data_IF_381013237257
#
_entry.id   IF_381013237257
#
_cell.length_a   1.000
_cell.length_b   1.000
_cell.length_c   1.000
_cell.angle_alpha   90.00
_cell.angle_beta   90.00
_cell.angle_gamma   90.00
#
_symmetry.space_group_name_H-M   'P 1'
#
loop_
_entity.id
_entity.type
_entity.pdbx_description
1 polymer ?
#
# COMPACT_ATOMS: atom_id res chain seq x y z
N UNK A 1 -36.77 -35.49 -0.08
CA UNK A 1 -35.06 -36.03 0.48
C UNK A 1 -34.51 -34.16 -0.11
N UNK A 2 -35.52 -33.33 -0.05
CA UNK A 2 -34.82 -31.99 -0.72
C UNK A 2 -34.08 -31.27 0.07
N UNK A 3 -33.97 -31.36 1.73
CA UNK A 3 -34.20 -30.61 2.17
C UNK A 3 -32.33 -30.24 3.13
N UNK A 4 -31.68 -31.19 2.87
CA UNK A 4 -30.34 -31.23 3.20
C UNK A 4 -29.28 -30.89 2.54
N UNK A 5 -29.62 -30.95 0.76
CA UNK A 5 -28.98 -30.13 -0.52
C UNK A 5 -29.08 -28.71 -0.24
N UNK A 6 -30.32 -28.15 0.32
CA UNK A 6 -30.05 -26.61 0.37
C UNK A 6 -29.41 -26.44 1.67
N UNK A 7 -29.67 -27.02 2.68
CA UNK A 7 -29.08 -26.19 3.90
C UNK A 7 -27.19 -27.02 3.48
N UNK A 8 -27.16 -27.78 3.54
CA UNK A 8 -25.60 -27.56 2.76
C UNK A 8 -25.40 -26.63 1.49
N UNK A 9 -25.99 -26.67 0.12
CA UNK A 9 -25.47 -25.62 -0.24
C UNK A 9 -25.67 -23.64 0.05
N UNK A 10 -26.59 -23.68 1.24
CA UNK A 10 -26.52 -21.98 1.95
C UNK A 10 -25.21 -22.16 3.09
N UNK A 11 -24.80 -22.73 3.52
CA UNK A 11 -23.77 -22.83 4.32
C UNK A 11 -22.44 -22.88 3.56
N UNK A 12 -22.31 -23.52 2.37
CA UNK A 12 -21.01 -23.48 1.30
C UNK A 12 -21.24 -21.99 1.02
N UNK A 13 -22.20 -20.89 0.57
CA UNK A 13 -21.62 -19.93 0.15
C UNK A 13 -21.72 -19.02 1.02
N UNK A 14 -22.07 -19.25 2.64
CA UNK A 14 -21.70 -18.50 3.51
C UNK A 14 -19.88 -18.43 4.14
N UNK A 15 -19.38 -19.69 4.00
CA UNK A 15 -18.34 -19.89 4.61
C UNK A 15 -17.43 -19.17 3.30
N UNK A 16 -17.94 -19.32 1.97
CA UNK A 16 -17.28 -18.95 1.19
C UNK A 16 -17.25 -17.88 0.94
N UNK A 17 -17.87 -16.74 1.27
CA UNK A 17 -18.07 -15.55 1.85
C UNK A 17 -17.16 -14.93 2.48
N UNK A 18 -17.33 -15.74 4.15
CA UNK A 18 -16.25 -15.35 5.09
C UNK A 18 -14.67 -15.56 4.89
N UNK A 19 -14.53 -16.75 3.82
CA UNK A 19 -13.26 -16.93 3.98
C UNK A 19 -12.58 -15.95 2.98
N UNK A 20 -13.31 -15.65 1.84
CA UNK A 20 -12.78 -14.27 0.64
C UNK A 20 -12.51 -13.34 1.24
N UNK A 21 -13.59 -12.96 2.84
CA UNK A 21 -13.16 -11.66 3.44
C UNK A 21 -11.82 -11.95 4.18
N UNK A 22 -11.84 -12.99 5.11
CA UNK A 22 -10.41 -13.16 5.79
C UNK A 22 -9.62 -12.87 4.91
N UNK A 23 -9.11 -13.61 3.70
CA UNK A 23 -8.34 -13.32 2.85
C UNK A 23 -7.80 -12.25 2.09
N UNK A 24 -9.04 -11.39 2.09
CA UNK A 24 -8.72 -9.81 1.85
C UNK A 24 -8.38 -8.90 3.11
N UNK A 25 -8.52 -9.79 4.09
CA UNK A 25 -8.23 -8.54 5.67
C UNK A 25 -6.54 -9.40 5.60
N UNK A 26 -6.27 -10.71 5.31
CA UNK A 26 -5.10 -10.69 6.19
C UNK A 26 -4.20 -9.94 4.32
N UNK A 27 -4.49 -9.83 3.35
CA UNK A 27 -3.54 -9.13 2.05
C UNK A 27 -3.50 -7.64 2.71
N UNK A 28 -4.93 -7.25 2.94
CA UNK A 28 -4.51 -5.86 3.88
C UNK A 28 -3.94 -5.65 4.99
N UNK A 29 -3.07 -6.57 5.53
CA UNK A 29 -2.59 -6.38 7.21
C UNK A 29 -0.88 -6.39 5.99
N UNK A 30 -0.49 -7.02 4.90
CA UNK A 30 0.28 -7.57 4.36
C UNK A 30 1.06 -6.30 3.87
N UNK A 31 -0.28 -5.55 2.85
CA UNK A 31 -0.07 -4.11 2.43
C UNK A 31 0.51 -3.43 3.46
N UNK A 32 -0.28 -3.17 4.63
CA UNK A 32 0.03 -2.65 5.19
C UNK A 32 1.18 -2.53 6.55
N UNK A 33 2.46 -4.01 6.57
CA UNK A 33 3.41 -4.16 6.87
C UNK A 33 4.44 -3.73 5.78
N UNK A 34 4.41 -3.61 4.19
CA UNK A 34 5.43 -2.83 3.66
C UNK A 34 5.00 -1.95 3.36
N UNK A 35 3.97 -1.29 3.80
CA UNK A 35 3.68 0.49 3.65
C UNK A 35 5.18 0.85 4.94
N UNK A 36 5.20 0.34 5.69
CA UNK A 36 6.21 0.76 6.89
C UNK A 36 7.45 0.07 6.75
N UNK A 37 7.67 -0.88 5.78
CA UNK A 37 9.08 -0.93 5.61
C UNK A 37 9.57 -0.09 4.36
N UNK A 38 8.52 -0.10 3.26
CA UNK A 38 8.85 0.78 2.22
C UNK A 38 9.31 2.72 2.80
N UNK A 39 8.23 2.95 3.45
CA UNK A 39 8.99 3.91 4.72
C UNK A 39 9.92 4.17 5.18
N UNK A 40 10.47 3.10 5.91
CA UNK A 40 11.87 2.95 6.63
C UNK A 40 12.75 2.93 5.36
N UNK A 41 13.02 2.34 4.37
CA UNK A 41 13.53 2.32 2.91
C UNK A 41 13.63 3.82 2.62
N UNK A 42 12.64 4.47 2.19
CA UNK A 42 12.64 5.57 1.77
C UNK A 42 13.47 6.57 2.40
N UNK A 43 12.86 6.39 3.94
CA UNK A 43 14.07 7.47 5.06
C UNK A 43 15.88 7.08 5.13
N UNK A 44 15.77 5.39 5.03
CA UNK A 44 17.61 5.35 4.81
C UNK A 44 17.78 6.11 3.29
N UNK A 45 17.22 5.60 2.26
CA UNK A 45 17.57 6.27 0.78
C UNK A 45 17.97 8.03 0.86
N UNK A 46 17.08 8.67 1.48
CA UNK A 46 16.95 9.44 1.23
C UNK A 46 18.67 9.76 2.54
N UNK A 47 18.55 9.60 3.48
CA UNK A 47 20.14 9.88 4.25
C UNK A 47 21.00 9.34 3.43
N UNK A 48 20.92 8.45 2.52
CA UNK A 48 22.57 7.78 1.77
C UNK A 48 22.82 8.55 0.61
N UNK A 49 21.57 8.88 0.17
CA UNK A 49 22.12 9.84 -1.32
C UNK A 49 22.51 11.45 -0.51
N UNK A 50 22.02 12.18 0.90
CA UNK A 50 22.57 13.17 1.48
C UNK A 50 24.08 12.47 2.06
N UNK A 51 24.52 11.59 2.13
CA UNK A 51 25.71 11.43 2.56
C UNK A 51 26.64 10.57 1.16
N UNK A 52 26.50 10.44 0.06
CA UNK A 52 26.79 10.28 -1.10
C UNK A 52 26.95 11.93 -1.64
N UNK A 53 26.02 12.52 -1.75
CA UNK A 53 25.73 14.00 -2.23
C UNK A 53 26.74 15.01 -1.32
N UNK A 54 27.14 15.06 -0.33
CA UNK A 54 28.28 15.61 0.70
C UNK A 54 29.32 15.00 0.69
N UNK A 55 29.57 13.38 0.37
CA UNK A 55 30.89 13.24 -0.30
C UNK A 55 31.60 13.16 -1.49
N UNK A 56 30.62 13.65 -2.60
CA UNK A 56 30.85 14.71 -4.19
C UNK A 56 30.98 15.21 -3.53
N UNK A 57 30.61 16.46 -2.98
CA UNK A 57 30.66 17.53 -2.43
C UNK A 57 32.45 17.76 -2.30
N UNK A 58 32.47 16.93 -0.98
CA UNK A 58 33.86 17.05 -0.15
C UNK A 58 35.05 17.20 -1.16
N UNK A 59 34.92 15.72 -2.36
CA UNK A 59 35.74 15.28 -3.06
C UNK A 59 35.83 16.43 -4.00
N UNK A 60 34.91 16.73 -4.44
CA UNK A 60 35.14 17.81 -5.55
C UNK A 60 36.01 19.27 -4.85
N UNK A 61 35.28 19.56 -3.40
CA UNK A 61 36.36 20.88 -2.87
C UNK A 61 37.55 20.53 -2.61
N UNK A 62 38.07 19.41 -2.29
CA UNK A 62 39.33 19.07 -2.47
C UNK A 62 40.44 18.53 -3.50
N UNK A 63 39.47 18.69 -4.59
CA UNK A 63 40.35 18.28 -6.57
C UNK A 63 40.06 20.00 -6.23
N UNK A 64 39.28 20.79 -6.07
CA UNK A 64 39.41 22.04 -6.05
C UNK A 64 40.67 23.04 -5.39
N UNK A 65 40.73 22.60 -3.64
CA UNK A 65 41.58 23.18 -3.40
C UNK A 65 43.22 22.66 -3.79
N UNK A 66 43.36 21.28 -4.33
CA UNK A 66 44.32 20.83 -4.29
C UNK A 66 45.03 21.76 -5.70
N UNK A 67 43.86 21.76 -6.52
CA UNK A 67 44.00 23.04 -8.02
C UNK A 67 44.17 24.60 -7.34
N UNK A 68 44.30 25.29 -6.11
CA UNK A 68 44.86 26.51 -5.70
C UNK A 68 43.67 27.06 -5.65
N UNK A 69 42.24 26.84 -6.02
CA UNK A 69 41.10 27.48 -4.99
C UNK A 69 40.80 27.72 -4.06
N UNK A 70 41.11 29.02 -4.27
CA UNK A 70 40.26 29.31 -2.28
C UNK A 70 38.66 28.73 -2.45
N UNK A 71 38.80 28.14 -1.53
CA UNK A 71 37.41 28.04 -1.02
C UNK A 71 36.42 29.01 -0.71
N UNK A 72 36.89 30.08 -0.01
CA UNK A 72 36.48 31.10 0.62
C UNK A 72 35.67 32.70 -0.46
N UNK A 73 36.20 32.01 -1.71
CA UNK A 73 35.67 33.02 -2.99
C UNK A 73 34.34 32.64 -3.25
N UNK A 74 33.93 33.98 -3.31
CA UNK A 74 31.80 33.99 -4.34
C UNK A 74 31.51 32.78 -4.80
N UNK A 75 32.46 32.40 -5.87
CA UNK A 75 32.16 31.16 -6.49
C UNK A 75 31.92 30.04 -5.76
N UNK A 76 32.95 29.76 -4.85
CA UNK A 76 32.67 28.71 -4.13
C UNK A 76 31.59 28.74 -3.24
N UNK A 77 31.49 29.92 -2.46
CA UNK A 77 29.86 29.71 -1.79
C UNK A 77 28.88 29.98 -2.94
N UNK A 78 28.99 30.65 -3.97
CA UNK A 78 27.86 29.90 -4.94
C UNK A 78 27.51 28.36 -5.60
N UNK A 79 28.81 28.09 -5.61
CA UNK A 79 28.56 26.61 -5.62
C UNK A 79 28.26 25.46 -4.58
N UNK A 80 28.26 25.88 -3.53
CA UNK A 80 27.74 25.55 -2.60
C UNK A 80 26.69 25.35 -1.90
N UNK A 81 25.93 26.58 -1.95
CA UNK A 81 24.77 27.47 -2.63
C UNK A 81 23.89 26.35 -3.59
N UNK A 82 24.46 25.92 -4.72
CA UNK A 82 24.14 25.64 -6.09
C UNK A 82 23.49 24.02 -5.54
N UNK A 83 24.89 23.38 -4.77
CA UNK A 83 24.78 22.05 -4.28
C UNK A 83 24.35 21.99 -3.69
N UNK A 84 23.89 22.59 -2.42
CA UNK A 84 22.55 22.32 -1.40
C UNK A 84 21.38 22.61 -2.24
N UNK A 85 21.07 23.53 -2.78
CA UNK A 85 19.44 23.82 -3.76
C UNK A 85 19.58 21.91 -4.27
N UNK A 86 20.45 21.57 -5.22
CA UNK A 86 20.33 20.13 -6.00
C UNK A 86 19.98 19.14 -4.77
N UNK A 87 20.84 19.30 -3.57
CA UNK A 87 20.46 17.99 -2.65
C UNK A 87 19.08 18.17 -2.15
N UNK A 88 18.51 19.50 -2.32
CA UNK A 88 16.93 19.85 -1.51
C UNK A 88 16.39 19.01 -2.57
N UNK A 89 16.46 19.52 -3.86
CA UNK A 89 15.47 19.28 -4.65
C UNK A 89 15.19 17.29 -4.80
N UNK A 90 16.88 16.46 -4.89
CA UNK A 90 16.79 15.49 -5.05
C UNK A 90 16.07 14.88 -3.99
N UNK A 91 16.46 15.15 -2.27
CA UNK A 91 15.70 14.91 -1.22
C UNK A 91 14.27 15.19 -1.56
N UNK A 92 13.70 16.30 -2.07
CA UNK A 92 12.42 15.73 -2.24
C UNK A 92 11.71 15.42 -3.41
N UNK A 93 12.40 14.79 -4.60
CA UNK A 93 12.07 14.20 -5.36
C UNK A 93 11.98 12.46 -4.62
N UNK A 94 12.59 12.02 -3.66
CA UNK A 94 12.83 11.42 -2.73
C UNK A 94 11.65 10.56 -2.10
N UNK A 95 11.20 11.74 -1.54
CA UNK A 95 10.71 11.93 -0.51
C UNK A 95 8.96 11.78 -1.47
N UNK A 96 8.72 12.68 -2.26
CA UNK A 96 7.69 12.86 -3.52
C UNK A 96 7.49 11.06 -4.11
N UNK A 97 8.33 10.44 -4.21
CA UNK A 97 8.40 9.05 -5.13
C UNK A 97 7.80 8.25 -4.19
N UNK A 98 8.32 8.18 -2.90
CA UNK A 98 7.88 7.45 -1.61
C UNK A 98 6.38 7.81 -0.74
N UNK A 99 5.96 8.94 -1.17
CA UNK A 99 4.80 9.43 -0.96
C UNK A 99 3.54 8.33 -2.08
N UNK A 100 4.23 9.09 -3.81
CA UNK A 100 3.37 8.44 -4.52
C UNK A 100 3.13 6.81 -4.27
N UNK A 101 4.17 5.97 -3.76
CA UNK A 101 4.13 4.54 -3.64
C UNK A 101 3.15 3.86 -2.22
N UNK A 102 3.13 4.94 -1.70
CA UNK A 102 2.10 4.97 0.04
C UNK A 102 0.88 5.55 -0.78
N UNK A 103 1.08 6.15 -1.76
CA UNK A 103 -0.75 6.44 -2.12
C UNK A 103 -1.11 5.05 -2.46
N UNK A 104 -0.27 4.39 -3.87
CA UNK A 104 -0.59 3.41 -4.75
C UNK A 104 -0.83 1.99 -3.40
N UNK A 105 0.13 1.73 -2.77
CA UNK A 105 -0.41 0.69 -1.59
C UNK A 105 -1.64 1.00 -0.92
N UNK A 106 -2.02 2.22 -0.71
CA UNK A 106 -3.36 2.75 -0.03
C UNK A 106 -4.64 2.61 -0.67
N UNK A 107 -4.30 2.94 -1.98
CA UNK A 107 -5.34 2.62 -3.07
C UNK A 107 -5.41 0.96 -3.24
N UNK A 108 -4.73 0.19 -3.64
CA UNK A 108 -4.49 -1.24 -3.54
C UNK A 108 -5.61 -1.80 -1.95
N UNK A 109 -5.02 -1.15 -0.53
CA UNK A 109 -5.33 -1.65 0.14
C UNK A 109 -6.80 -1.30 0.29
N UNK A 110 -7.52 -0.36 -0.20
CA UNK A 110 -8.74 0.38 -0.25
C UNK A 110 -9.96 -0.96 -0.96
N UNK A 111 -9.18 -0.92 -2.28
CA UNK A 111 -9.41 -2.00 -3.07
C UNK A 111 -9.80 -3.23 -2.84
N UNK A 112 -8.75 -4.12 -1.95
CA UNK A 112 -8.90 -5.59 -1.71
C UNK A 112 -10.18 -5.32 -0.13
N UNK A 113 -9.91 -4.36 0.44
CA UNK A 113 -11.60 -4.38 1.38
C UNK A 113 -12.78 -4.27 0.32
N UNK A 114 -12.56 -3.45 -0.41
CA UNK A 114 -13.75 -3.31 -1.07
C UNK A 114 -14.15 -4.79 -1.60
N UNK A 115 -13.49 -5.52 -2.72
CA UNK A 115 -13.54 -7.09 -2.62
C UNK A 115 -14.09 -7.73 -1.08
N UNK A 116 -13.35 -7.93 -0.25
CA UNK A 116 -13.61 -8.80 0.92
C UNK A 116 -15.11 -8.56 1.32
N UNK A 117 -15.35 -7.05 1.19
CA UNK A 117 -16.98 -6.70 1.61
C UNK A 117 -17.91 -7.30 0.26
N UNK A 118 -17.97 -7.23 -0.87
CA UNK A 118 -18.41 -7.78 -1.91
C UNK A 118 -18.32 -9.15 -2.17
N UNK A 119 -17.71 -9.48 -1.49
CA UNK A 119 -17.46 -11.50 -1.21
C UNK A 119 -18.18 -11.61 -0.53
N UNK A 120 -18.37 -10.80 0.95
CA UNK A 120 -19.45 -11.46 1.75
C UNK A 120 -20.59 -11.00 1.62
N UNK A 121 -21.13 -9.94 1.13
CA UNK A 121 -22.16 -9.58 0.52
C UNK A 121 -22.44 -10.56 -0.08
N UNK A 122 -22.00 -10.80 -1.17
CA UNK A 122 -22.15 -11.84 -2.13
C UNK A 122 -22.36 -13.51 -1.45
N UNK A 123 -21.94 -13.96 -0.65
CA UNK A 123 -21.95 -14.77 0.14
C UNK A 123 -23.56 -14.59 0.70
N UNK A 124 -23.66 -13.54 1.59
CA UNK A 124 -25.14 -13.30 2.15
C UNK A 124 -26.15 -13.58 1.36
N UNK A 125 -25.96 -12.45 0.12
CA UNK A 125 -27.06 -12.38 -0.63
C UNK A 125 -27.43 -13.94 -1.65
N UNK A 126 -26.41 -14.85 -1.77
CA UNK A 126 -26.42 -15.75 -2.79
C UNK A 126 -27.46 -17.03 -1.59
N UNK A 127 -27.01 -16.70 -0.22
CA UNK A 127 -27.26 -17.50 0.63
C UNK A 127 -28.94 -16.98 1.11
N UNK A 128 -29.40 -16.57 0.89
CA UNK A 128 -31.04 -15.44 1.30
C UNK A 128 -31.42 -15.61 0.05
N UNK A 129 -30.88 -15.76 -1.50
CA UNK A 129 -31.50 -16.15 -2.35
C UNK A 129 -32.01 -17.50 -2.60
N UNK A 130 -31.17 -18.60 -2.38
CA UNK A 130 -31.28 -19.75 -2.14
C UNK A 130 -32.21 -20.78 -1.27
N UNK A 131 -31.73 -19.49 0.30
CA UNK A 131 -32.77 -19.66 1.39
C UNK A 131 -34.55 -19.70 1.04
N UNK A 132 -34.67 -18.43 -0.04
CA UNK A 132 -36.04 -17.65 -0.36
C UNK A 132 -36.85 -18.52 -1.39
N UNK A 133 -35.92 -19.75 -2.45
CA UNK A 133 -36.44 -19.94 -3.30
C UNK A 133 -36.43 -21.21 -2.99
N UNK A 134 -36.31 -21.61 -1.49
CA UNK A 134 -36.96 -23.09 -1.64
C UNK A 134 -38.54 -23.43 -1.61
N UNK A 135 -38.89 -24.82 -1.80
CA UNK A 135 -40.13 -25.25 -2.07
C UNK A 135 -41.04 -24.57 -1.12
N UNK A 136 -42.07 -23.98 -1.34
CA UNK A 136 -43.17 -23.82 -0.71
C UNK A 136 -43.95 -24.41 0.78
N UNK A 137 -43.36 -25.64 0.55
CA UNK A 137 -43.56 -26.92 1.68
C UNK A 137 -43.00 -26.90 2.70
N UNK A 138 -41.74 -25.87 2.66
CA UNK A 138 -41.11 -25.10 3.66
C UNK A 138 -41.30 -24.19 4.56
N UNK A 139 -41.82 -23.69 4.02
CA UNK A 139 -42.62 -22.03 4.95
C UNK A 139 -44.62 -22.85 5.65
N UNK A 140 -44.23 -24.05 6.44
CA UNK A 140 -45.45 -24.01 6.96
C UNK A 140 -46.19 -23.33 8.04
N UNK A 141 -45.85 -21.88 8.45
CA UNK A 141 -46.19 -20.99 9.32
C UNK A 141 -46.95 -19.69 8.10
N UNK A 142 -46.39 -19.73 6.94
CA UNK A 142 -46.98 -18.64 5.98
C UNK A 142 -48.32 -19.11 4.87
N UNK A 143 -49.22 -20.82 5.12
CA UNK A 143 -49.82 -20.98 4.67
C UNK A 143 -51.30 -21.80 5.92
N UNK A 144 -50.49 -21.61 6.71
CA UNK A 144 -51.89 -21.49 7.96
C UNK A 144 -52.60 -20.25 7.86
#
# INVERSE_FOLDING_TARGET
>A
MSGWGTLAQVGGLLVQGVSGYQAAKANSKLISEQKKTEAELNAVQDNRERSQFLSQIREQTAQQAARGVQLDSPTAIYLGQTAAKEMSFQSQATRSGGQAVQNQLTAEQSALRARGISSLLRGGFGAAGAYLNRNPDAWPELLS
#
